data_IF_605033334683
#
_entry.id   IF_605033334683
#
_cell.length_a   1.000
_cell.length_b   1.000
_cell.length_c   1.000
_cell.angle_alpha   90.00
_cell.angle_beta   90.00
_cell.angle_gamma   90.00
#
_symmetry.space_group_name_H-M   'P 1'
#
loop_
_entity.id
_entity.type
_entity.pdbx_description
1 polymer ?
#
# COMPACT_ATOMS: atom_id res chain seq x y z
N UNK A 1 34.56 11.49 54.21
CA UNK A 1 33.01 12.04 54.08
C UNK A 1 32.75 12.49 52.61
N UNK A 2 32.05 11.97 51.95
CA UNK A 2 31.45 11.25 51.06
C UNK A 2 30.23 11.92 50.32
N UNK A 3 30.18 12.92 49.86
CA UNK A 3 28.86 13.48 49.41
C UNK A 3 27.95 13.02 48.09
N UNK A 4 27.36 12.53 47.62
CA UNK A 4 27.14 12.25 46.35
C UNK A 4 26.00 13.50 45.04
N UNK A 5 26.45 13.06 44.08
CA UNK A 5 26.22 14.28 43.18
C UNK A 5 25.03 14.02 42.43
N UNK A 6 24.02 14.24 42.86
CA UNK A 6 22.83 13.74 42.13
C UNK A 6 22.69 14.51 40.54
N UNK A 7 22.73 13.63 40.00
CA UNK A 7 22.81 14.33 38.04
C UNK A 7 21.04 14.25 38.01
N UNK A 8 20.36 15.39 37.42
CA UNK A 8 19.35 16.08 36.88
C UNK A 8 19.07 15.36 35.52
N UNK A 9 18.96 14.33 35.18
CA UNK A 9 18.77 14.17 33.54
C UNK A 9 17.11 15.00 33.26
N UNK A 10 17.32 15.77 32.81
CA UNK A 10 15.48 16.51 31.80
C UNK A 10 15.50 16.26 31.01
N UNK A 11 14.83 14.96 31.10
CA UNK A 11 13.90 14.19 29.67
C UNK A 11 13.52 15.63 28.39
N UNK A 12 13.59 16.49 27.98
CA UNK A 12 13.45 17.42 26.50
C UNK A 12 12.67 16.58 25.72
N UNK A 13 11.45 16.48 25.64
CA UNK A 13 10.18 15.66 24.85
C UNK A 13 10.82 15.98 23.34
N UNK A 14 11.07 15.25 22.72
CA UNK A 14 11.55 14.52 21.36
C UNK A 14 10.31 14.92 20.31
N UNK A 15 10.14 16.17 19.85
CA UNK A 15 8.72 16.73 18.90
C UNK A 15 9.24 15.51 17.81
N UNK A 16 8.47 14.88 17.56
CA UNK A 16 8.02 13.85 16.31
C UNK A 16 8.27 15.08 14.82
N UNK A 17 9.33 14.64 13.85
CA UNK A 17 8.96 15.48 12.88
C UNK A 17 7.91 16.10 12.17
N UNK A 18 6.91 17.09 12.14
CA UNK A 18 6.02 17.25 11.35
C UNK A 18 6.00 16.61 10.35
N UNK A 19 4.80 15.43 9.80
CA UNK A 19 4.20 15.08 8.66
C UNK A 19 4.57 16.49 7.85
N UNK A 20 5.41 16.68 6.32
CA UNK A 20 4.71 17.82 5.79
C UNK A 20 3.91 17.34 4.64
N UNK A 21 4.20 16.53 4.26
CA UNK A 21 3.38 15.91 2.80
C UNK A 21 1.72 15.12 3.63
N UNK A 22 1.07 15.77 2.79
CA UNK A 22 -0.83 16.03 3.35
C UNK A 22 -1.50 14.35 1.72
N UNK A 23 -1.96 13.64 1.95
CA UNK A 23 -2.68 13.01 0.42
C UNK A 23 -3.99 13.80 0.92
N UNK A 24 -5.05 14.29 -0.24
CA UNK A 24 -6.31 14.34 -0.18
C UNK A 24 -6.65 13.58 -1.73
N UNK A 25 -8.26 13.47 -1.33
CA UNK A 25 -9.09 12.32 -1.84
C UNK A 25 -10.04 13.25 -2.13
N UNK A 26 -10.86 13.17 -3.41
CA UNK A 26 -12.17 13.95 -3.67
C UNK A 26 -13.05 12.99 -4.59
N UNK A 27 -14.47 13.08 -4.69
CA UNK A 27 -15.29 12.40 -5.94
C UNK A 27 -16.02 13.22 -6.06
N UNK A 28 -16.13 14.03 -7.49
CA UNK A 28 -17.19 15.17 -7.84
C UNK A 28 -18.29 14.43 -8.36
N UNK A 29 -18.32 13.65 -8.36
CA UNK A 29 -19.33 12.36 -8.90
C UNK A 29 -18.61 12.59 -11.06
N UNK A 30 -18.61 13.53 -11.71
CA UNK A 30 -17.54 12.91 -12.91
C UNK A 30 -16.33 11.89 -12.56
N UNK A 31 -14.92 12.77 -11.81
CA UNK A 31 -14.19 11.92 -11.12
C UNK A 31 -13.90 11.87 -10.12
N UNK A 32 -12.95 10.97 -9.65
CA UNK A 32 -12.14 10.80 -8.51
C UNK A 32 -10.58 11.31 -8.65
N UNK A 33 -10.57 11.99 -7.90
CA UNK A 33 -9.45 12.50 -7.56
C UNK A 33 -8.20 12.22 -6.59
N UNK A 34 -7.13 11.78 -6.93
CA UNK A 34 -5.79 11.03 -5.63
C UNK A 34 -4.63 12.58 -5.83
N UNK A 35 -4.49 13.26 -4.93
CA UNK A 35 -3.13 14.40 -5.00
C UNK A 35 -2.22 13.69 -3.43
N UNK A 36 -0.96 14.36 -3.43
CA UNK A 36 -0.16 14.38 -2.71
C UNK A 36 0.82 15.65 -2.60
N UNK A 37 0.39 16.43 -1.63
CA UNK A 37 1.21 17.46 -1.56
C UNK A 37 1.98 18.06 -0.29
N UNK A 38 2.83 18.92 -0.13
CA UNK A 38 3.62 19.25 0.81
C UNK A 38 2.97 20.53 1.32
N UNK A 39 2.96 21.69 2.72
CA UNK A 39 2.14 22.25 3.10
C UNK A 39 3.90 23.71 3.68
N UNK A 40 4.06 24.73 2.64
CA UNK A 40 3.06 25.26 1.71
C UNK A 40 3.66 24.24 0.18
N UNK A 41 2.03 24.55 -0.44
CA UNK A 41 2.19 23.55 -1.81
C UNK A 41 3.41 24.22 -2.59
N UNK A 42 4.48 23.42 -2.92
CA UNK A 42 5.11 23.72 -4.26
C UNK A 42 5.48 22.74 -4.99
N UNK A 43 5.16 21.84 -4.80
CA UNK A 43 5.29 20.33 -5.63
C UNK A 43 3.76 19.87 -5.06
N UNK A 44 3.32 19.20 -6.29
CA UNK A 44 2.11 18.08 -6.48
C UNK A 44 2.11 16.62 -7.03
N UNK A 45 2.13 15.76 -6.58
CA UNK A 45 1.29 14.58 -7.73
C UNK A 45 -0.09 14.50 -7.65
N UNK A 46 -1.18 14.32 -8.49
CA UNK A 46 -1.83 14.66 -8.87
C UNK A 46 -2.51 13.51 -9.81
N UNK A 47 -3.54 12.52 -10.02
CA UNK A 47 -4.03 11.74 -10.65
C UNK A 47 -5.81 11.72 -10.88
N UNK A 48 -6.68 11.88 -11.97
CA UNK A 48 -8.10 11.18 -11.79
C UNK A 48 -8.32 10.14 -12.70
N UNK A 49 -9.70 9.58 -12.33
CA UNK A 49 -10.17 8.71 -13.00
C UNK A 49 -11.70 9.00 -13.26
N UNK A 50 -12.41 7.96 -13.59
CA UNK A 50 -13.81 8.18 -13.74
C UNK A 50 -14.28 7.92 -13.04
N UNK A 51 -15.51 8.74 -12.29
CA UNK A 51 -16.28 8.33 -10.85
C UNK A 51 -17.42 7.31 -11.54
N UNK A 52 -17.51 6.57 -10.46
CA UNK A 52 -18.73 5.35 -10.82
C UNK A 52 -20.05 5.99 -10.43
N UNK A 53 -20.27 7.57 -10.74
CA UNK A 53 -21.61 8.15 -10.74
C UNK A 53 -21.71 8.79 -12.05
N UNK A 54 -20.74 8.87 -12.97
CA UNK A 54 -20.05 9.15 -14.27
C UNK A 54 -21.45 10.26 -14.67
N UNK A 55 -20.93 11.31 -14.09
CA UNK A 55 -21.91 12.36 -14.04
C UNK A 55 -21.03 13.63 -15.25
N UNK A 56 -21.76 14.44 -16.10
CA UNK A 56 -21.01 14.64 -17.27
C UNK A 56 -19.91 16.21 -16.49
N UNK A 57 -19.23 15.88 -16.96
CA UNK A 57 -18.18 17.19 -16.17
C UNK A 57 -18.44 18.62 -16.30
N UNK A 58 -19.52 18.89 -17.46
CA UNK A 58 -19.96 20.03 -17.39
C UNK A 58 -21.09 20.42 -16.09
N UNK A 59 -21.68 19.60 -15.47
CA UNK A 59 -22.34 19.57 -14.25
C UNK A 59 -21.65 19.67 -12.82
N UNK A 60 -20.59 19.19 -12.85
CA UNK A 60 -19.38 19.54 -11.89
C UNK A 60 -18.64 20.50 -11.81
N UNK A 61 -18.53 21.33 -12.49
CA UNK A 61 -17.75 22.00 -13.07
C UNK A 61 -16.10 22.03 -13.64
N UNK A 62 -16.39 20.53 -13.46
CA UNK A 62 -14.64 20.41 -14.47
C UNK A 62 -14.48 19.77 -15.66
N UNK A 63 -15.06 21.03 -16.45
CA UNK A 63 -15.22 20.76 -17.56
C UNK A 63 -14.26 21.31 -18.50
N UNK A 64 -12.91 22.28 -17.77
CA UNK A 64 -11.47 22.36 -18.01
C UNK A 64 -10.55 21.33 -17.57
N UNK A 65 -10.92 20.03 -16.82
CA UNK A 65 -10.15 19.44 -15.83
C UNK A 65 -9.54 18.13 -17.42
N UNK A 66 -8.50 18.36 -17.52
CA UNK A 66 -7.99 17.12 -18.47
C UNK A 66 -7.85 15.77 -17.88
N UNK A 67 -8.39 15.15 -18.23
CA UNK A 67 -9.01 13.52 -17.72
C UNK A 67 -7.43 12.69 -18.24
N UNK A 68 -6.60 12.15 -17.05
CA UNK A 68 -6.01 11.47 -17.51
C UNK A 68 -5.61 10.17 -18.22
N UNK A 69 -4.83 9.66 -18.18
CA UNK A 69 -4.98 8.16 -19.27
C UNK A 69 -5.07 7.35 -17.92
N UNK A 70 -5.41 6.34 -18.21
CA UNK A 70 -5.47 5.10 -17.21
C UNK A 70 -4.06 5.14 -16.95
N UNK A 71 -3.65 4.74 -15.57
CA UNK A 71 -2.70 4.71 -14.79
C UNK A 71 -1.94 5.63 -14.82
N UNK A 72 -1.85 7.08 -15.43
CA UNK A 72 -1.43 8.13 -15.25
C UNK A 72 -1.31 9.04 -14.20
N UNK A 73 -0.03 9.82 -13.79
CA UNK A 73 -0.56 10.73 -12.94
C UNK A 73 0.93 12.01 -12.99
N UNK A 74 -0.06 13.06 -13.09
CA UNK A 74 0.81 14.63 -13.08
C UNK A 74 1.72 14.36 -12.08
N UNK A 75 2.89 15.02 -12.39
CA UNK A 75 3.86 15.84 -11.23
C UNK A 75 3.83 17.23 -12.14
N UNK A 76 3.67 17.80 -10.54
CA UNK A 76 3.36 19.13 -10.81
C UNK A 76 4.48 20.12 -9.94
N UNK A 77 4.88 21.34 -10.56
CA UNK A 77 5.44 22.30 -9.70
C UNK A 77 4.78 23.68 -10.33
N UNK A 78 5.48 24.64 -8.82
CA UNK A 78 4.66 25.80 -9.05
C UNK A 78 6.03 26.44 -9.92
N UNK A 79 5.14 28.17 -10.93
CA UNK A 79 6.14 28.69 -11.48
C UNK A 79 7.17 29.38 -10.57
N UNK A 80 6.92 29.18 -9.13
CA UNK A 80 8.22 30.02 -8.43
C UNK A 80 9.28 28.83 -8.54
N UNK A 81 9.35 27.98 -8.37
CA UNK A 81 10.47 26.46 -8.32
C UNK A 81 10.72 26.31 -9.74
N UNK A 82 10.04 26.63 -10.94
CA UNK A 82 10.77 26.53 -12.39
C UNK A 82 10.42 28.29 -13.07
N UNK A 83 11.41 28.77 -13.22
CA UNK A 83 11.20 29.93 -13.96
C UNK A 83 11.37 29.97 -15.67
N UNK A 84 10.29 30.63 -16.13
CA UNK A 84 10.89 30.49 -17.49
C UNK A 84 8.87 30.25 -18.54
N UNK A 85 8.67 30.47 -19.38
CA UNK A 85 7.56 30.71 -20.03
C UNK A 85 7.48 29.84 -21.40
N UNK A 86 8.45 28.82 -21.63
CA UNK A 86 8.91 28.01 -22.62
C UNK A 86 8.66 26.24 -22.31
N UNK A 87 8.58 25.28 -22.91
CA UNK A 87 8.61 23.88 -22.34
C UNK A 87 9.90 23.52 -22.28
N UNK A 88 10.17 22.93 -21.08
CA UNK A 88 11.57 22.75 -20.35
C UNK A 88 12.30 21.44 -20.38
N UNK A 89 13.17 20.87 -21.15
CA UNK A 89 13.93 19.73 -20.98
C UNK A 89 15.37 19.34 -20.12
N UNK A 90 15.64 20.89 -19.61
CA UNK A 90 16.83 21.05 -18.78
C UNK A 90 16.23 20.81 -17.30
N UNK A 91 15.32 20.00 -17.06
CA UNK A 91 15.30 20.21 -15.13
C UNK A 91 15.57 18.74 -14.69
N UNK A 92 16.45 18.44 -13.85
CA UNK A 92 16.71 17.34 -13.32
C UNK A 92 16.06 17.47 -11.74
N UNK A 93 15.49 16.06 -11.53
CA UNK A 93 15.00 15.77 -9.84
C UNK A 93 15.84 14.78 -9.26
N UNK A 94 16.44 15.35 -8.45
CA UNK A 94 17.66 14.38 -7.45
C UNK A 94 16.85 13.70 -6.36
N UNK A 95 16.92 12.15 -6.49
CA UNK A 95 16.14 11.38 -5.91
C UNK A 95 17.16 10.67 -5.09
N UNK A 96 17.35 10.81 -3.63
CA UNK A 96 18.73 10.80 -2.74
C UNK A 96 19.69 11.11 -3.44
N UNK A 97 20.70 10.18 -3.90
CA UNK A 97 21.90 10.83 -4.72
C UNK A 97 21.94 10.37 -6.25
N UNK A 98 21.17 10.02 -6.82
CA UNK A 98 20.42 9.74 -8.31
C UNK A 98 20.02 11.06 -8.73
N UNK A 99 20.64 11.51 -10.15
CA UNK A 99 19.55 12.67 -10.59
C UNK A 99 18.73 11.94 -12.06
N UNK A 100 18.00 12.16 -12.04
CA UNK A 100 16.49 11.58 -13.19
C UNK A 100 16.49 12.94 -13.52
N UNK A 101 16.99 12.90 -15.01
CA UNK A 101 15.98 13.61 -15.94
C UNK A 101 14.52 13.86 -16.56
N UNK A 102 13.97 14.91 -15.99
CA UNK A 102 12.46 14.92 -16.50
C UNK A 102 12.21 15.05 -17.47
N UNK A 103 10.78 14.49 -18.43
CA UNK A 103 10.11 14.61 -19.25
C UNK A 103 10.02 16.07 -19.77
N UNK A 104 9.85 16.41 -20.85
CA UNK A 104 9.37 17.72 -21.33
C UNK A 104 8.51 18.49 -20.58
N UNK A 105 8.45 18.88 -19.71
CA UNK A 105 7.37 20.21 -18.94
C UNK A 105 7.10 21.05 -19.81
N UNK A 106 5.52 21.09 -19.79
CA UNK A 106 4.91 22.21 -19.66
C UNK A 106 4.41 23.37 -18.65
N UNK A 107 4.25 24.20 -19.09
CA UNK A 107 3.73 25.69 -18.35
C UNK A 107 1.97 25.30 -18.47
N UNK A 108 1.31 25.25 -17.79
CA UNK A 108 -0.41 25.44 -17.61
C UNK A 108 -0.42 26.29 -17.40
N UNK A 109 -0.86 27.77 -18.35
CA UNK A 109 -1.47 28.83 -18.50
C UNK A 109 -2.38 28.92 -17.29
N UNK A 110 -2.98 28.20 -17.33
CA UNK A 110 -4.75 28.42 -16.41
C UNK A 110 -4.14 28.51 -15.26
N UNK A 111 -3.05 27.46 -14.92
CA UNK A 111 -2.79 27.47 -13.16
C UNK A 111 -2.08 27.94 -12.58
N UNK A 112 -0.90 28.13 -13.83
CA UNK A 112 0.27 28.80 -13.48
C UNK A 112 1.45 28.17 -12.98
N UNK A 113 1.41 26.38 -13.51
CA UNK A 113 2.12 24.99 -12.75
C UNK A 113 2.49 24.83 -14.21
N UNK A 114 3.87 23.98 -13.70
CA UNK A 114 4.50 23.46 -14.37
C UNK A 114 4.07 21.87 -14.46
N UNK A 115 4.05 21.33 -15.40
CA UNK A 115 3.00 20.21 -15.53
C UNK A 115 4.13 18.82 -16.44
N UNK A 116 4.03 17.20 -15.93
CA UNK A 116 4.09 16.51 -16.79
C UNK A 116 3.94 15.37 -16.34
N UNK A 117 3.65 14.23 -17.39
CA UNK A 117 2.63 13.45 -16.80
C UNK A 117 3.94 12.18 -17.20
N UNK A 118 3.45 11.41 -16.53
CA UNK A 118 4.18 9.98 -15.66
C UNK A 118 2.99 8.47 -15.90
N UNK A 119 3.63 7.59 -16.19
CA UNK A 119 3.12 5.99 -16.10
C UNK A 119 2.77 5.98 -14.27
N UNK A 120 2.17 5.60 -13.99
CA UNK A 120 2.27 5.51 -12.09
C UNK A 120 3.30 4.26 -12.21
N UNK A 121 4.05 3.52 -12.62
CA UNK A 121 4.44 2.48 -12.63
C UNK A 121 5.64 2.65 -13.25
N UNK A 122 6.21 4.35 -13.54
CA UNK A 122 7.29 4.73 -13.88
C UNK A 122 8.57 4.87 -12.80
N UNK A 123 9.57 4.21 -12.80
CA UNK A 123 10.88 4.04 -11.86
C UNK A 123 11.07 4.79 -11.12
N UNK A 124 11.25 6.13 -11.76
CA UNK A 124 11.55 7.49 -11.05
C UNK A 124 10.46 7.69 -10.15
N UNK A 125 8.63 7.30 -10.41
CA UNK A 125 7.99 7.49 -8.84
C UNK A 125 8.06 6.87 -7.86
N UNK A 126 8.69 5.10 -8.23
CA UNK A 126 8.74 4.23 -7.43
C UNK A 126 10.04 4.68 -6.50
N UNK A 127 10.81 5.33 -6.93
CA UNK A 127 12.78 6.29 -6.63
C UNK A 127 11.60 7.23 -5.66
N UNK A 128 10.96 7.81 -5.91
CA UNK A 128 10.59 8.99 -4.93
C UNK A 128 9.32 8.29 -3.92
N UNK A 129 8.92 7.96 -3.90
CA UNK A 129 8.30 6.93 -2.69
C UNK A 129 8.93 6.78 -1.51
N UNK A 130 10.45 6.47 -2.23
CA UNK A 130 11.70 5.95 -0.70
C UNK A 130 12.48 7.01 -0.70
N UNK A 131 12.19 8.22 -0.88
CA UNK A 131 13.07 9.28 -1.16
C UNK A 131 13.24 9.51 0.27
N UNK A 132 14.55 9.80 0.47
CA UNK A 132 15.02 10.56 1.77
C UNK A 132 15.26 11.80 1.85
N UNK A 133 15.74 12.08 0.19
CA UNK A 133 16.22 13.31 -0.11
C UNK A 133 15.76 13.71 -1.18
N UNK A 134 14.78 14.73 -1.79
CA UNK A 134 14.78 15.56 -3.10
C UNK A 134 15.09 16.76 -3.09
N UNK A 135 15.78 16.84 -4.61
CA UNK A 135 16.18 18.41 -4.83
C UNK A 135 16.21 18.54 -6.22
N UNK A 136 15.34 19.36 -6.60
CA UNK A 136 15.15 20.02 -7.60
C UNK A 136 16.18 21.16 -8.38
N UNK A 137 16.58 20.36 -9.64
CA UNK A 137 17.65 21.35 -10.21
C UNK A 137 16.79 21.76 -11.28
N UNK A 138 16.60 23.21 -11.95
CA UNK A 138 16.12 23.72 -13.18
C UNK A 138 17.11 24.70 -14.06
N UNK A 139 18.25 23.24 -14.76
CA UNK A 139 18.99 23.31 -16.07
C UNK A 139 20.19 24.31 -15.25
N UNK A 140 19.98 25.66 -15.48
CA UNK A 140 21.46 26.69 -14.68
C UNK A 140 21.01 27.56 -13.56
N UNK A 141 19.84 27.03 -13.07
CA UNK A 141 19.68 28.08 -11.93
C UNK A 141 19.86 26.87 -10.31
N UNK A 142 19.84 27.67 -9.46
CA UNK A 142 20.42 26.91 -7.86
C UNK A 142 19.31 26.13 -7.68
N UNK A 143 19.85 24.82 -7.80
CA UNK A 143 19.00 23.31 -6.94
C UNK A 143 18.11 24.57 -5.32
N UNK A 144 17.32 23.51 -5.51
CA UNK A 144 16.25 23.97 -4.19
C UNK A 144 16.32 22.21 -3.73
N UNK A 145 15.90 22.57 -2.49
CA UNK A 145 15.86 21.38 -1.56
C UNK A 145 13.96 21.22 -2.11
N UNK A 146 13.75 19.62 -1.49
CA UNK A 146 11.85 19.75 -1.71
C UNK A 146 11.97 18.72 -0.22
N UNK A 147 10.98 19.27 0.67
CA UNK A 147 10.11 18.54 1.86
C UNK A 147 10.19 17.09 1.55
N UNK A 148 10.59 16.11 2.13
CA UNK A 148 10.03 14.54 1.98
C UNK A 148 8.87 13.69 2.82
N UNK A 149 9.21 14.37 4.30
CA UNK A 149 8.40 13.48 5.50
C UNK A 149 7.06 13.68 4.89
N UNK A 150 6.57 12.30 5.37
CA UNK A 150 5.04 11.91 4.91
C UNK A 150 5.09 12.01 3.23
N UNK A 151 6.33 12.17 2.63
CA UNK A 151 5.71 11.50 1.05
C UNK A 151 5.69 10.13 0.70
N UNK A 152 6.24 9.24 1.38
CA UNK A 152 5.92 8.28 1.05
C UNK A 152 4.32 7.40 1.08
N UNK A 153 3.97 8.03 2.44
CA UNK A 153 2.72 7.13 2.63
C UNK A 153 1.47 8.43 1.90
N UNK A 154 1.75 9.57 1.92
CA UNK A 154 0.81 10.87 1.20
C UNK A 154 0.90 10.18 -0.56
N UNK A 155 1.86 9.67 -1.15
CA UNK A 155 2.17 9.51 -2.37
C UNK A 155 1.34 8.13 -2.92
N UNK A 156 1.56 7.12 -2.05
CA UNK A 156 0.80 5.98 -1.99
C UNK A 156 -0.66 6.08 -2.01
N UNK A 157 -1.30 7.02 -1.13
CA UNK A 157 -2.19 7.10 -0.83
C UNK A 157 -2.70 7.67 -2.02
N UNK A 158 -2.49 8.66 -2.93
CA UNK A 158 -2.81 9.33 -3.92
C UNK A 158 -3.13 8.41 -4.95
N UNK A 159 -2.12 7.43 -4.88
CA UNK A 159 -2.03 6.62 -6.37
C UNK A 159 -2.82 5.40 -5.96
N UNK A 160 -3.08 4.98 -4.63
CA UNK A 160 -4.20 3.79 -4.60
C UNK A 160 -5.24 4.36 -5.03
N UNK A 161 -6.09 5.69 -4.94
CA UNK A 161 -7.35 6.44 -4.60
C UNK A 161 -7.28 6.27 -6.42
N UNK A 162 -6.76 6.84 -7.45
CA UNK A 162 -6.37 6.89 -8.60
C UNK A 162 -6.50 4.70 -9.24
N UNK A 163 -5.52 4.49 -8.50
CA UNK A 163 -5.79 2.72 -9.32
C UNK A 163 -7.33 1.96 -8.82
N UNK A 164 -7.70 2.01 -7.84
CA UNK A 164 -9.07 1.90 -7.45
C UNK A 164 -9.88 2.18 -8.60
N UNK A 165 -10.20 3.22 -8.65
CA UNK A 165 -11.34 4.20 -9.48
C UNK A 165 -10.77 3.69 -11.09
N UNK A 166 -9.92 3.47 -11.58
CA UNK A 166 -9.14 2.97 -12.64
C UNK A 166 -9.66 1.39 -12.78
N UNK A 167 -9.37 0.89 -11.82
CA UNK A 167 -9.85 -0.88 -11.66
C UNK A 167 -11.38 -0.33 -11.95
N UNK A 168 -12.27 -0.17 -10.88
CA UNK A 168 -13.57 0.11 -10.74
C UNK A 168 -14.30 0.65 -12.23
N UNK A 169 -13.59 1.06 -13.11
CA UNK A 169 -13.52 2.00 -14.40
C UNK A 169 -13.85 0.68 -15.73
N UNK A 170 -13.02 -0.03 -15.00
CA UNK A 170 -13.28 -1.68 -16.00
C UNK A 170 -11.90 -2.08 -16.67
N UNK A 171 -10.60 -1.30 -15.68
CA UNK A 171 -9.78 -1.48 -17.08
C UNK A 171 -8.16 -2.55 -15.80
N UNK A 172 -8.08 -3.27 -16.71
CA UNK A 172 -6.87 -4.50 -15.78
C UNK A 172 -5.76 -3.32 -15.46
N UNK A 173 -5.43 -3.52 -13.90
CA UNK A 173 -4.26 -3.15 -13.10
C UNK A 173 -2.85 -3.29 -13.74
N UNK A 174 -1.91 -2.95 -14.16
CA UNK A 174 -0.91 -3.09 -14.66
C UNK A 174 0.11 -3.81 -13.27
N UNK A 175 0.46 -5.01 -13.65
CA UNK A 175 1.36 -5.78 -12.21
C UNK A 175 1.98 -5.01 -11.72
N UNK A 176 2.75 -3.78 -12.12
CA UNK A 176 3.53 -2.95 -11.54
C UNK A 176 2.83 -1.94 -10.47
N UNK A 177 1.28 -2.37 -10.25
CA UNK A 177 0.74 -0.87 -9.52
C UNK A 177 -0.20 -1.79 -8.67
N UNK A 178 -0.15 -3.63 -8.65
CA UNK A 178 -0.30 -4.21 -7.69
C UNK A 178 0.05 -3.83 -6.33
N UNK A 179 1.04 -3.15 -6.05
CA UNK A 179 0.82 -2.54 -4.16
C UNK A 179 0.04 -1.66 -4.44
N UNK A 180 -0.71 -0.91 -5.35
CA UNK A 180 -2.13 0.32 -5.00
C UNK A 180 -3.34 -0.47 -6.07
N UNK A 181 -3.62 -1.45 -5.86
CA UNK A 181 -5.12 -1.71 -6.16
C UNK A 181 -5.41 -2.23 -5.00
N UNK A 182 -6.95 -2.47 -4.55
CA UNK A 182 -7.52 -2.66 -3.37
C UNK A 182 -7.37 -4.15 -3.32
N UNK A 183 -7.11 -4.76 -4.53
CA UNK A 183 -7.18 -6.34 -4.45
C UNK A 183 -5.63 -6.66 -3.93
N UNK A 184 -4.81 -5.99 -3.72
CA UNK A 184 -3.31 -5.92 -2.94
C UNK A 184 -3.84 -5.59 -1.82
N UNK A 185 -4.40 -6.27 -0.77
CA UNK A 185 -4.44 -5.80 0.38
C UNK A 185 -2.86 -5.30 1.09
N UNK A 186 -3.19 -3.78 0.93
CA UNK A 186 -1.99 -2.98 0.86
C UNK A 186 -2.51 -1.01 1.17
N UNK A 187 -3.55 -1.20 1.87
CA UNK A 187 -4.18 -0.03 2.59
C UNK A 187 -3.18 0.08 3.77
N UNK A 188 -3.19 1.34 4.44
CA UNK A 188 -2.31 1.64 5.91
C UNK A 188 -2.69 0.22 6.44
N UNK A 189 -1.49 -0.38 6.91
CA UNK A 189 -1.71 -1.77 7.67
C UNK A 189 -2.62 -2.07 8.73
N UNK A 190 -3.59 -2.57 8.18
CA UNK A 190 -4.71 -3.17 9.10
C UNK A 190 -4.24 -3.38 10.01
N UNK A 191 -5.21 -2.96 11.14
CA UNK A 191 -4.81 -3.88 12.43
C UNK A 191 -3.83 -5.14 12.64
N UNK A 192 -5.05 -6.02 11.98
CA UNK A 192 -4.49 -7.18 11.40
C UNK A 192 -3.35 -7.73 10.62
N UNK A 193 -3.02 -6.69 9.45
CA UNK A 193 -1.64 -6.92 8.89
C UNK A 193 -0.45 -6.66 9.85
N UNK A 194 -0.45 -5.72 10.56
CA UNK A 194 0.13 -5.15 11.30
C UNK A 194 0.51 -6.37 12.42
N UNK A 195 -0.58 -7.25 13.16
CA UNK A 195 -0.39 -8.05 13.81
C UNK A 195 0.08 -9.47 12.99
N UNK A 196 -0.10 -9.57 11.39
CA UNK A 196 0.45 -10.98 10.89
C UNK A 196 1.96 -9.95 10.57
N UNK A 197 2.56 -9.49 10.58
CA UNK A 197 3.91 -9.04 10.40
C UNK A 197 4.37 -9.17 11.25
N UNK A 198 3.87 -8.43 12.24
CA UNK A 198 4.38 -8.61 13.83
C UNK A 198 4.84 -10.17 14.12
N UNK A 199 3.78 -10.94 14.04
CA UNK A 199 4.49 -12.61 14.05
C UNK A 199 5.15 -13.19 13.11
N UNK A 200 5.38 -12.82 12.39
CA UNK A 200 6.53 -13.23 10.84
C UNK A 200 7.66 -12.58 11.87
N UNK A 201 7.99 -11.35 12.08
CA UNK A 201 9.34 -10.86 12.75
C UNK A 201 9.36 -11.31 13.98
N UNK A 202 8.66 -12.03 14.79
CA UNK A 202 8.85 -12.80 16.31
C UNK A 202 8.86 -13.91 16.21
N UNK A 203 8.41 -14.78 14.33
CA UNK A 203 8.64 -15.96 14.64
C UNK A 203 9.56 -16.67 14.09
N UNK A 204 10.33 -15.56 13.16
CA UNK A 204 11.46 -15.63 12.48
C UNK A 204 12.78 -15.23 13.75
N UNK A 205 12.64 -14.11 14.54
CA UNK A 205 13.91 -14.28 15.58
C UNK A 205 14.47 -13.10 14.55
N UNK A 206 14.46 -12.31 13.61
CA UNK A 206 15.19 -11.50 12.48
C UNK A 206 14.64 -11.46 11.44
N UNK A 207 15.27 -11.23 10.22
CA UNK A 207 14.82 -10.90 8.89
C UNK A 207 14.23 -12.19 8.32
N UNK A 208 13.24 -11.69 7.53
CA UNK A 208 12.36 -13.04 6.77
C UNK A 208 12.69 -12.51 5.29
N UNK A 209 12.93 -13.27 3.95
CA UNK A 209 11.59 -13.23 2.88
C UNK A 209 10.72 -13.56 2.56
N UNK A 210 10.03 -12.78 2.33
CA UNK A 210 8.27 -13.16 1.76
C UNK A 210 7.90 -13.64 0.51
N UNK A 211 7.25 -14.55 0.16
CA UNK A 211 6.67 -14.91 -1.28
C UNK A 211 5.52 -14.01 -1.47
N UNK A 212 4.95 -13.88 -2.42
CA UNK A 212 3.91 -12.95 -2.65
C UNK A 212 2.32 -13.48 -2.50
N UNK A 213 2.61 -14.55 -1.43
CA UNK A 213 1.01 -14.85 -0.91
C UNK A 213 1.37 -15.49 0.36
N UNK A 214 2.17 -14.96 0.98
CA UNK A 214 2.64 -15.06 2.12
C UNK A 214 1.28 -14.59 3.24
N UNK A 215 0.45 -13.53 2.97
CA UNK A 215 -0.61 -12.66 3.25
C UNK A 215 -1.43 -12.64 2.60
N UNK A 216 -2.99 -13.37 2.79
CA UNK A 216 -4.19 -13.60 2.13
C UNK A 216 -4.85 -12.45 2.53
N UNK A 217 -5.25 -11.49 2.09
CA UNK A 217 -6.45 -10.92 2.33
C UNK A 217 -7.90 -10.63 2.41
N UNK A 218 -9.33 -10.85 3.41
CA UNK A 218 -10.06 -11.22 2.95
C UNK A 218 -10.91 -10.97 3.86
N UNK A 219 -12.15 -11.27 3.66
CA UNK A 219 -13.84 -10.76 4.96
C UNK A 219 -14.41 -12.12 5.50
N UNK A 220 -13.60 -13.14 6.09
CA UNK A 220 -13.43 -14.04 6.85
C UNK A 220 -14.71 -13.91 8.29
N UNK A 221 -15.20 -13.43 8.70
CA UNK A 221 -16.18 -13.36 9.89
C UNK A 221 -16.86 -12.76 9.89
N UNK A 222 -17.08 -12.21 8.40
CA UNK A 222 -17.90 -10.98 7.86
C UNK A 222 -18.77 -9.98 8.27
N UNK A 223 -17.64 -9.08 9.44
CA UNK A 223 -17.31 -7.63 9.90
C UNK A 223 -17.37 -6.82 8.72
N UNK A 224 -16.96 -7.14 7.29
CA UNK A 224 -16.72 -5.97 6.74
C UNK A 224 -15.22 -5.46 6.75
N UNK A 225 -14.61 -5.83 7.66
CA UNK A 225 -13.28 -5.68 7.73
C UNK A 225 -11.91 -6.68 7.28
N UNK A 226 -11.08 -6.14 7.24
CA UNK A 226 -9.80 -7.13 6.36
C UNK A 226 -9.46 -7.97 7.87
N UNK A 227 -9.93 -9.14 7.48
CA UNK A 227 -8.74 -10.05 7.90
C UNK A 227 -7.80 -10.75 6.90
N UNK A 228 -6.67 -11.24 7.99
CA UNK A 228 -5.75 -11.87 7.09
C UNK A 228 -5.32 -13.01 7.49
N UNK A 229 -5.03 -14.44 6.45
CA UNK A 229 -4.23 -15.48 6.24
C UNK A 229 -2.59 -15.59 7.02
N UNK A 230 -2.01 -15.53 7.74
CA UNK A 230 -0.39 -15.81 7.16
C UNK A 230 -0.13 -17.42 6.80
N UNK A 231 0.51 -17.48 6.03
CA UNK A 231 0.86 -18.90 5.07
C UNK A 231 2.66 -18.79 5.83
N UNK A 232 3.09 -19.99 6.96
CA UNK A 232 3.97 -19.57 7.12
C UNK A 232 4.79 -20.84 5.68
N UNK A 233 4.09 -21.21 4.98
CA UNK A 233 5.53 -22.54 3.87
C UNK A 233 5.62 -21.20 3.01
N UNK A 234 5.15 -20.03 2.89
CA UNK A 234 5.41 -18.43 2.20
C UNK A 234 6.51 -18.43 2.85
N UNK A 235 6.66 -17.87 3.63
CA UNK A 235 8.21 -17.44 4.47
C UNK A 235 9.34 -18.07 4.39
N UNK A 236 10.32 -17.53 4.76
CA UNK A 236 11.61 -17.78 5.05
C UNK A 236 13.09 -17.27 6.04
N UNK A 237 12.65 -17.76 6.91
CA UNK A 237 13.46 -17.12 8.00
C UNK A 237 15.00 -17.03 7.56
N UNK A 238 15.67 -15.65 7.83
CA UNK A 238 17.27 -16.08 6.91
C UNK A 238 18.19 -17.09 8.78
N UNK A 239 17.18 -16.84 9.94
CA UNK A 239 17.89 -17.14 10.86
C UNK A 239 17.53 -18.94 11.92
N UNK A 240 16.94 -19.59 10.56
CA UNK A 240 16.48 -20.79 10.68
C UNK A 240 14.81 -21.29 10.51
N UNK A 241 14.39 -22.35 10.30
CA UNK A 241 12.98 -22.15 10.18
C UNK A 241 12.12 -21.32 10.78
N UNK A 242 10.92 -21.28 10.34
CA UNK A 242 10.35 -20.40 10.88
C UNK A 242 9.39 -21.17 12.31
N UNK A 243 8.58 -20.11 13.40
CA UNK A 243 7.78 -20.68 13.97
C UNK A 243 6.73 -19.59 14.25
N UNK A 244 5.50 -20.76 14.02
CA UNK A 244 5.19 -21.71 14.31
C UNK A 244 5.52 -22.68 13.04
N UNK A 245 5.32 -24.16 13.11
CA UNK A 245 5.47 -24.98 12.47
C UNK A 245 5.79 -24.73 11.30
N UNK A 246 6.77 -25.05 10.39
CA UNK A 246 6.95 -25.36 8.99
C UNK A 246 7.82 -26.54 8.92
N UNK A 247 7.07 -27.89 8.69
CA UNK A 247 8.35 -29.34 9.15
C UNK A 247 8.31 -29.63 7.59
N UNK A 248 8.19 -31.24 7.61
CA UNK A 248 8.73 -32.00 6.44
C UNK A 248 7.65 -32.45 5.43
N UNK A 249 6.39 -32.21 6.20
CA UNK A 249 4.66 -32.37 5.00
C UNK A 249 4.14 -30.80 5.17
N UNK A 250 4.00 -30.21 6.25
CA UNK A 250 3.04 -28.87 6.41
C UNK A 250 3.33 -27.88 7.76
N UNK A 251 3.14 -27.13 6.76
CA UNK A 251 3.52 -25.59 7.50
C UNK A 251 2.03 -24.64 8.28
N UNK A 252 2.28 -24.24 9.26
CA UNK A 252 1.11 -23.87 10.13
C UNK A 252 0.60 -22.24 9.24
N UNK A 253 -1.01 -21.91 9.22
CA UNK A 253 -1.26 -21.33 8.95
C UNK A 253 -2.01 -20.37 9.82
N UNK A 254 -1.84 -19.57 9.79
CA UNK A 254 -2.29 -18.64 11.38
C UNK A 254 -2.91 -17.56 10.60
N UNK A 255 -4.34 -16.98 11.10
CA UNK A 255 -5.93 -16.57 10.69
C UNK A 255 -5.94 -15.58 11.89
N UNK A 256 -6.00 -14.27 11.33
CA UNK A 256 -6.07 -12.79 12.50
C UNK A 256 -7.32 -12.35 11.88
N UNK A 257 -8.71 -13.13 12.44
CA UNK A 257 -9.90 -12.10 12.56
C UNK A 257 -10.19 -10.90 12.92
N UNK A 258 -10.89 -9.92 12.65
CA UNK A 258 -10.78 -8.87 13.14
C UNK A 258 -11.41 -8.79 14.07
N UNK A 259 -12.84 -9.47 14.30
CA UNK A 259 -13.86 -9.70 15.53
C UNK A 259 -13.24 -10.17 16.92
N UNK A 260 -12.07 -11.20 16.29
CA UNK A 260 -11.32 -12.56 17.42
C UNK A 260 -10.24 -11.64 18.31
N UNK A 261 -9.35 -11.29 17.16
CA UNK A 261 -7.70 -11.32 17.42
C UNK A 261 -7.45 -9.76 18.13
N UNK A 262 -8.49 -8.52 18.17
CA UNK A 262 -8.01 -7.72 19.47
C UNK A 262 -8.14 -8.51 20.83
N UNK A 263 -9.58 -9.15 20.73
CA UNK A 263 -9.66 -9.27 22.08
C UNK A 263 -8.79 -10.80 22.80
N UNK A 264 -8.97 -11.92 21.99
CA UNK A 264 -8.09 -13.00 21.97
C UNK A 264 -6.24 -12.75 21.88
N UNK A 265 -5.79 -11.97 21.04
CA UNK A 265 -4.26 -11.24 20.90
C UNK A 265 -3.97 -13.19 20.79
N UNK A 266 -4.00 -13.58 20.04
CA UNK A 266 -3.79 -14.75 19.25
C UNK A 266 -4.77 -15.36 18.10
N UNK A 267 -4.11 -15.58 16.64
CA UNK A 267 -4.74 -16.00 15.76
C UNK A 267 -5.21 -17.30 15.54
N UNK A 268 -5.96 -17.53 15.14
CA UNK A 268 -6.62 -19.28 15.06
C UNK A 268 -5.97 -20.22 14.15
N UNK A 269 -4.85 -21.06 14.65
CA UNK A 269 -3.52 -21.87 13.79
C UNK A 269 -4.14 -23.45 13.19
N UNK A 270 -3.87 -23.47 11.99
CA UNK A 270 -4.10 -24.66 10.98
C UNK A 270 -2.86 -24.92 10.45
N UNK A 271 -2.68 -26.20 10.24
CA UNK A 271 -1.69 -26.72 9.38
C UNK A 271 -2.05 -27.87 7.85
N UNK A 272 -1.35 -26.84 7.34
CA UNK A 272 -1.48 -27.07 5.66
C UNK A 272 -0.22 -27.50 4.97
N UNK A 273 -0.48 -27.93 3.48
CA UNK A 273 0.44 -27.78 2.56
C UNK A 273 0.26 -26.47 1.73
N UNK A 274 -0.87 -26.11 1.98
CA UNK A 274 -0.80 -24.98 1.16
C UNK A 274 -2.54 -24.43 1.85
N UNK A 275 -2.44 -22.84 1.24
CA UNK A 275 -4.12 -22.25 2.25
C UNK A 275 -4.52 -21.49 0.86
N UNK A 276 -5.70 -21.10 0.58
CA UNK A 276 -6.22 -20.50 -0.50
C UNK A 276 -7.85 -19.64 0.43
N UNK A 277 -8.05 -18.48 -0.18
CA UNK A 277 -9.27 -17.62 0.38
C UNK A 277 -10.07 -18.44 -0.68
N UNK A 278 -11.41 -18.46 -0.59
CA UNK A 278 -12.42 -18.73 -1.74
C UNK A 278 -14.17 -18.12 -1.49
N UNK A 279 -14.37 -17.15 -1.93
CA UNK A 279 -15.38 -16.48 -1.54
C UNK A 279 -16.70 -17.82 -1.50
N UNK A 280 -17.40 -17.57 -0.45
CA UNK A 280 -18.47 -18.08 0.10
C UNK A 280 -19.95 -17.69 -0.70
N UNK A 281 -21.16 -18.36 -0.79
CA UNK A 281 -22.60 -17.72 -1.00
C UNK A 281 -23.29 -16.61 -0.54
N UNK A 282 -22.64 -16.57 1.11
CA UNK A 282 -22.99 -15.60 1.74
C UNK A 282 -22.23 -14.32 2.01
N UNK A 283 -21.44 -14.31 0.90
CA UNK A 283 -20.62 -13.10 0.92
C UNK A 283 -19.48 -13.10 1.94
N UNK A 284 -19.31 -14.30 2.80
CA UNK A 284 -17.87 -14.14 3.05
C UNK A 284 -16.62 -14.76 2.74
N UNK A 285 -15.53 -14.66 2.76
CA UNK A 285 -14.65 -15.67 2.23
C UNK A 285 -14.18 -17.01 3.24
N UNK A 286 -14.32 -18.60 2.57
CA UNK A 286 -13.83 -19.41 3.43
C UNK A 286 -12.36 -19.56 3.43
N UNK A 287 -11.93 -20.59 4.59
CA UNK A 287 -10.35 -20.96 4.07
C UNK A 287 -10.40 -21.84 3.63
N UNK A 288 -9.83 -22.29 2.56
CA UNK A 288 -9.27 -24.02 1.65
C UNK A 288 -8.52 -23.78 2.29
N UNK A 289 -7.32 -24.94 2.86
CA UNK A 289 -6.63 -26.00 3.37
C UNK A 289 -5.86 -27.06 2.35
N UNK A 290 -5.21 -26.99 1.72
CA UNK A 290 -4.62 -28.26 0.86
C UNK A 290 -4.01 -29.32 1.96
N UNK A 291 -4.26 -30.58 2.21
CA UNK A 291 -4.55 -31.53 3.31
C UNK A 291 -3.24 -32.25 2.71
N UNK A 292 -2.26 -33.55 3.48
CA UNK A 292 -1.82 -34.52 3.05
C UNK A 292 -2.60 -35.32 2.58
N UNK A 293 -1.82 -36.45 1.52
CA UNK A 293 -2.31 -37.70 1.06
C UNK A 293 -3.12 -38.41 1.90
N UNK A 294 -2.52 -38.64 3.04
CA UNK A 294 -2.67 -39.42 4.64
C UNK A 294 -3.79 -38.90 4.79
N UNK A 295 -4.27 -37.69 5.72
CA UNK A 295 -5.97 -36.99 5.27
C UNK A 295 -6.59 -37.27 4.21
N UNK A 296 -6.37 -36.70 3.20
CA UNK A 296 -7.24 -36.80 2.28
C UNK A 296 -8.08 -38.48 2.14
N UNK A 297 -7.00 -39.28 1.80
CA UNK A 297 -7.51 -40.57 1.79
C UNK A 297 -8.20 -41.56 2.95
N UNK A 298 -8.11 -41.10 4.04
CA UNK A 298 -8.38 -41.22 5.40
C UNK A 298 -9.97 -40.75 5.36
N UNK A 299 -10.02 -39.16 4.94
CA UNK A 299 -11.00 -38.56 5.13
C UNK A 299 -12.39 -38.64 3.23
N UNK A 300 -11.84 -39.15 2.46
CA UNK A 300 -12.38 -39.20 1.18
C UNK A 300 -12.85 -37.94 0.60
N UNK A 301 -11.56 -37.07 1.24
CA UNK A 301 -11.81 -35.04 0.06
C UNK A 301 -11.99 -35.00 -0.58
N UNK A 302 -12.29 -34.41 -1.42
CA UNK A 302 -12.40 -33.96 -3.06
C UNK A 302 -11.13 -33.20 -3.07
N UNK A 303 -10.37 -33.70 -4.04
CA UNK A 303 -8.72 -32.72 -4.65
C UNK A 303 -8.03 -32.54 -3.39
N UNK A 304 -8.02 -33.60 -2.07
CA UNK A 304 -7.42 -33.17 -1.16
C UNK A 304 -7.75 -31.91 -0.51
N UNK A 305 -8.88 -31.22 -0.33
CA UNK A 305 -9.01 -29.90 -0.01
C UNK A 305 -10.31 -30.18 1.15
N UNK A 306 -9.89 -29.59 2.05
CA UNK A 306 -10.81 -28.92 3.11
C UNK A 306 -11.50 -27.38 3.40
N UNK A 307 -12.32 -27.48 2.79
CA UNK A 307 -13.24 -25.99 3.04
C UNK A 307 -13.74 -25.41 3.99
N UNK A 308 -13.31 -24.68 4.68
CA UNK A 308 -13.88 -24.07 6.54
C UNK A 308 -14.71 -22.72 6.16
N UNK A 309 -15.41 -22.61 7.16
CA UNK A 309 -16.27 -21.34 7.00
C UNK A 309 -16.39 -20.86 8.66
N UNK A 310 -16.16 -19.50 9.02
CA UNK A 310 -16.36 -19.30 10.03
C UNK A 310 -17.74 -18.95 10.83
N UNK A 311 -17.94 -19.84 11.78
CA UNK A 311 -19.51 -19.60 12.55
C UNK A 311 -19.89 -18.43 12.95
N UNK A 312 -19.17 -17.42 13.50
CA UNK A 312 -18.98 -16.63 14.60
C UNK A 312 -18.21 -17.11 15.98
N UNK A 313 -18.05 -18.14 15.79
CA UNK A 313 -17.21 -19.07 17.43
C UNK A 313 -16.03 -19.75 16.93
N UNK A 314 -15.64 -20.49 16.12
CA UNK A 314 -14.94 -21.19 15.53
C UNK A 314 -14.97 -21.28 13.57
N UNK A 315 -13.67 -22.25 13.44
CA UNK A 315 -13.83 -23.02 12.12
C UNK A 315 -14.85 -23.98 12.00
N UNK A 316 -16.11 -24.28 10.74
CA UNK A 316 -16.46 -25.23 10.43
C UNK A 316 -15.95 -25.69 9.55
N UNK A 317 -16.24 -27.26 9.05
CA UNK A 317 -16.38 -27.65 7.48
C UNK A 317 -17.45 -27.49 7.02
N UNK A 318 -17.13 -27.38 5.01
CA UNK A 318 -18.19 -27.00 4.32
C UNK A 318 -17.72 -28.49 3.95
N UNK A 319 -19.01 -29.12 3.84
CA UNK A 319 -19.06 -31.01 3.50
C UNK A 319 -19.25 -30.66 1.87
#
# INVERSE_FOLDING_TARGET
MILPRAALFCLLPLAAPAQTWVASQADDGAYVYGSASPEPVQVWLSCNAPSATRLPPVQVGAHEETVSAPYTIRLEFSGDLVPGTGPRADIHLWIGQTPWQLPVMVLNELTGVWELTLSMADPMLKALRAADRLVLAPGSDQPRGLPVAGLPDASRAAMQTCVSAWLAAGFQVPPALGEFSPAYGGGAATPMRVAADEAVREGCNGSATRGPDYLLSGNIDGDETEDIVLDWGAVECEGGPPRPFCGAALCSADVFLSSVFPRKRQPEGWNALGVALVPLSNGNDGLELQTSQATCNARGLPDCKLLLYWDGTRFQEIP
#
